data_IF_801469973833
#
_entry.id   IF_801469973833
#
_cell.length_a   1.000
_cell.length_b   1.000
_cell.length_c   1.000
_cell.angle_alpha   90.00
_cell.angle_beta   90.00
_cell.angle_gamma   90.00
#
_symmetry.space_group_name_H-M   'P 1'
#
loop_
_entity.id
_entity.type
_entity.pdbx_description
1 polymer ?
#
# COMPACT_ATOMS: atom_id res chain seq x y z
N UNK A 1 -1.35 2.76 24.85
CA UNK A 1 -1.62 2.73 23.42
C UNK A 1 -0.57 2.83 22.81
N UNK A 2 -0.29 2.42 21.40
CA UNK A 2 0.85 2.23 20.52
C UNK A 2 0.69 3.57 19.69
N UNK A 3 2.03 4.39 19.35
CA UNK A 3 1.78 5.46 18.94
C UNK A 3 2.13 5.24 17.52
N UNK A 4 1.23 5.40 16.41
CA UNK A 4 1.89 5.32 14.82
C UNK A 4 2.51 6.46 14.45
N UNK A 5 3.94 5.92 14.07
CA UNK A 5 4.56 7.03 13.85
C UNK A 5 4.58 7.46 12.17
N UNK A 6 4.12 6.14 10.94
CA UNK A 6 3.59 7.12 10.23
C UNK A 6 3.03 5.75 9.10
N UNK A 7 2.72 6.09 8.09
CA UNK A 7 2.43 5.08 6.60
C UNK A 7 3.44 4.27 6.43
N UNK A 8 3.83 2.85 6.19
CA UNK A 8 4.84 2.15 5.56
C UNK A 8 4.82 2.31 4.02
N UNK A 9 3.82 1.48 3.48
CA UNK A 9 3.20 1.70 2.47
C UNK A 9 1.74 1.56 2.55
N UNK A 10 1.05 1.68 0.96
CA UNK A 10 -0.20 1.34 0.07
C UNK A 10 -0.14 0.86 -0.63
N UNK A 11 -1.36 -0.42 -0.82
CA UNK A 11 -1.43 -0.91 -2.23
C UNK A 11 -2.69 -0.39 -2.58
N UNK A 12 -2.89 0.03 -4.05
CA UNK A 12 -3.81 0.51 -4.60
C UNK A 12 -4.03 -0.34 -5.76
N UNK A 13 -5.02 -1.38 -5.92
CA UNK A 13 -5.62 -1.84 -6.48
C UNK A 13 -6.00 -0.70 -7.97
N UNK A 14 -5.89 -1.20 -9.49
CA UNK A 14 -6.36 -0.16 -10.63
C UNK A 14 -6.44 -1.59 -12.12
N UNK A 15 -7.05 -1.15 -12.44
CA UNK A 15 -8.11 -1.90 -13.82
C UNK A 15 -7.03 -1.46 -14.52
N UNK A 16 -6.03 -0.87 -15.23
CA UNK A 16 -5.37 -0.31 -16.20
C UNK A 16 -3.83 -0.36 -15.69
N UNK A 17 -3.11 -1.29 -15.46
CA UNK A 17 -1.89 -0.65 -14.33
C UNK A 17 -0.63 -0.11 -15.20
N UNK A 18 -0.51 -0.15 -16.56
CA UNK A 18 -0.11 0.69 -17.64
C UNK A 18 -0.27 2.18 -17.73
N UNK A 19 -1.56 2.25 -17.99
CA UNK A 19 -1.95 3.93 -17.54
C UNK A 19 -2.21 4.37 -16.46
N UNK A 20 -2.13 3.96 -15.52
CA UNK A 20 -2.22 4.57 -13.77
C UNK A 20 -0.50 4.28 -13.92
N UNK A 21 0.17 3.42 -14.48
CA UNK A 21 1.74 3.81 -13.89
C UNK A 21 1.88 5.29 -14.67
N UNK A 22 1.55 5.11 -15.55
CA UNK A 22 1.74 6.43 -16.87
C UNK A 22 1.97 7.55 -16.48
N UNK A 23 0.71 7.97 -15.68
CA UNK A 23 0.26 9.05 -14.91
C UNK A 23 1.06 9.15 -13.47
N UNK A 24 1.66 7.99 -12.78
CA UNK A 24 2.12 8.00 -11.44
C UNK A 24 3.50 8.34 -11.74
N UNK A 25 4.13 7.44 -13.26
CA UNK A 25 5.35 7.58 -13.34
C UNK A 25 5.95 9.39 -13.24
N UNK A 26 5.16 10.16 -13.81
CA UNK A 26 5.44 11.67 -13.86
C UNK A 26 5.12 12.47 -12.85
N UNK A 27 3.69 12.46 -11.97
CA UNK A 27 3.30 12.71 -10.37
C UNK A 27 4.62 12.31 -9.56
N UNK A 28 4.66 11.24 -9.45
CA UNK A 28 5.48 10.69 -8.45
C UNK A 28 7.35 10.96 -8.65
N UNK A 29 7.61 10.93 -9.70
CA UNK A 29 9.05 11.58 -9.86
C UNK A 29 9.44 12.92 -9.65
N UNK A 30 8.20 13.54 -9.84
CA UNK A 30 8.00 15.26 -9.04
C UNK A 30 8.09 15.33 -8.00
N UNK A 31 7.59 14.39 -7.00
CA UNK A 31 7.37 14.23 -5.66
C UNK A 31 9.10 13.38 -5.24
N UNK A 32 9.73 13.62 -5.93
CA UNK A 32 10.97 12.60 -5.32
C UNK A 32 10.59 11.25 -4.75
N UNK A 33 9.97 10.94 -5.47
CA UNK A 33 9.55 9.23 -5.26
C UNK A 33 10.66 8.55 -6.20
N UNK A 34 11.42 7.23 -5.62
CA UNK A 34 12.04 6.19 -6.65
C UNK A 34 11.08 5.01 -7.28
N UNK A 35 11.06 4.62 -8.48
CA UNK A 35 10.51 3.60 -8.91
C UNK A 35 11.20 2.16 -8.83
N UNK A 36 10.40 1.11 -8.04
CA UNK A 36 10.38 -0.31 -8.53
C UNK A 36 9.56 -0.92 -9.20
N UNK A 37 9.67 -2.24 -9.45
CA UNK A 37 8.65 -3.17 -10.16
C UNK A 37 9.08 -4.59 -9.52
N UNK A 38 8.55 -5.51 -9.08
CA UNK A 38 8.33 -7.08 -8.77
C UNK A 38 7.48 -8.04 -8.86
N UNK A 39 6.83 -9.03 -8.86
CA UNK A 39 5.80 -10.01 -8.57
C UNK A 39 5.61 -10.35 -7.18
N UNK A 40 4.02 -10.33 -7.12
CA UNK A 40 3.65 -11.37 -5.79
C UNK A 40 2.79 -12.01 -6.25
N UNK A 41 2.93 -13.42 -5.81
CA UNK A 41 2.05 -14.52 -5.60
C UNK A 41 1.76 -14.67 -7.76
N UNK A 42 2.93 -14.03 -8.61
CA UNK A 42 2.94 -13.87 -10.08
C UNK A 42 2.14 -12.87 -10.98
N UNK A 43 1.26 -12.01 -9.79
CA UNK A 43 1.43 -10.92 -10.44
C UNK A 43 2.14 -9.97 -10.14
N UNK A 44 2.33 -8.72 -11.48
CA UNK A 44 3.47 -7.46 -11.07
C UNK A 44 2.31 -6.11 -10.67
N UNK A 45 3.20 -5.80 -9.63
CA UNK A 45 3.71 -4.36 -8.78
C UNK A 45 4.51 -3.52 -9.37
N UNK A 46 4.11 -2.16 -9.33
CA UNK A 46 4.59 -1.09 -9.24
C UNK A 46 4.74 -0.32 -8.24
N UNK A 47 5.96 -0.08 -7.63
CA UNK A 47 5.95 0.90 -6.41
C UNK A 47 6.68 1.78 -6.57
N UNK A 48 6.36 2.92 -6.25
CA UNK A 48 6.78 4.20 -6.13
C UNK A 48 6.78 4.34 -4.44
N UNK A 49 8.32 4.83 -4.18
CA UNK A 49 9.02 4.80 -2.54
C UNK A 49 9.66 6.20 -1.92
N UNK A 50 9.73 6.54 -1.47
CA UNK A 50 10.84 7.84 -0.87
C UNK A 50 11.51 7.51 0.49
N UNK A 51 11.74 8.15 1.36
CA UNK A 51 11.91 8.02 2.95
C UNK A 51 10.23 7.84 3.80
N UNK A 52 9.70 8.34 3.13
CA UNK A 52 8.11 8.30 4.03
C UNK A 52 6.96 7.01 3.86
N UNK A 53 7.35 6.93 2.61
CA UNK A 53 6.27 5.35 2.38
C UNK A 53 6.30 5.51 1.35
N UNK A 54 5.54 3.81 0.93
CA UNK A 54 5.54 3.35 -0.40
C UNK A 54 4.14 3.71 -1.01
N UNK A 55 4.09 3.48 -2.44
CA UNK A 55 2.72 3.80 -2.93
C UNK A 55 2.99 2.19 -3.71
N UNK A 56 1.97 1.55 -3.92
CA UNK A 56 2.35 0.42 -4.98
C UNK A 56 0.97 0.21 -5.98
N UNK A 57 0.81 -0.04 -7.07
CA UNK A 57 0.10 -0.38 -7.53
C UNK A 57 0.24 -1.52 -8.15
N UNK A 58 -1.31 -2.34 -8.35
CA UNK A 58 -1.19 -4.12 -8.82
C UNK A 58 -2.44 -3.71 -10.21
N UNK A 59 -2.32 -4.87 -10.25
CA UNK A 59 -4.36 -5.11 -10.88
C UNK A 59 -4.88 -5.72 -10.43
N UNK A 60 -6.23 -4.75 -10.59
CA UNK A 60 -7.39 -5.13 -9.85
C UNK A 60 -8.11 -6.67 -10.43
N UNK A 61 -8.65 -7.53 -9.93
CA UNK A 61 -9.52 -8.44 -10.58
C UNK A 61 -10.79 -8.50 -10.81
N UNK A 62 -10.99 -7.93 -12.22
CA UNK A 62 -12.33 -7.71 -12.66
C UNK A 62 -12.95 -6.47 -11.72
N UNK A 63 -14.54 -6.28 -11.87
CA UNK A 63 -15.37 -4.81 -11.77
C UNK A 63 -16.10 -4.05 -12.75
N UNK A 64 -16.69 -3.60 -12.36
CA UNK A 64 -17.49 -2.36 -13.17
C UNK A 64 -16.24 -1.51 -13.69
N UNK A 65 -17.02 -0.71 -14.21
CA UNK A 65 -16.22 0.41 -15.12
C UNK A 65 -15.26 1.54 -13.60
N UNK A 66 -13.77 1.77 -14.37
CA UNK A 66 -13.67 2.69 -13.27
C UNK A 66 -14.58 3.99 -12.85
N UNK A 67 -14.84 4.01 -11.13
CA UNK A 67 -15.47 5.04 -10.89
C UNK A 67 -14.18 5.29 -9.56
N UNK A 68 -14.06 7.32 -10.44
CA UNK A 68 -12.84 7.52 -8.89
C UNK A 68 -13.81 7.86 -7.35
N UNK A 69 -14.93 7.69 -7.16
CA UNK A 69 -15.61 8.14 -5.98
C UNK A 69 -15.79 5.90 -5.38
N UNK A 70 -15.62 5.06 -6.09
CA UNK A 70 -15.74 3.57 -5.49
C UNK A 70 -14.48 3.62 -4.46
N UNK A 71 -15.08 2.62 -3.39
CA UNK A 71 -13.21 2.12 -2.39
C UNK A 71 -12.52 1.40 -3.17
N UNK A 72 -11.07 1.58 -3.10
CA UNK A 72 -10.14 1.37 -3.78
C UNK A 72 -8.76 1.07 -2.92
N UNK A 73 -8.81 0.77 -1.75
CA UNK A 73 -8.04 0.35 -0.94
C UNK A 73 -7.55 -0.78 -1.00
N UNK A 74 -6.23 -1.47 -1.56
CA UNK A 74 -6.48 -2.98 -1.26
C UNK A 74 -5.45 -3.46 0.17
N UNK A 75 -4.22 -2.44 0.20
CA UNK A 75 -3.93 -2.47 1.74
C UNK A 75 -3.50 -1.59 2.56
N UNK A 76 -3.24 -0.97 3.77
CA UNK A 76 -2.73 -0.03 3.93
C UNK A 76 -1.54 -0.78 5.19
N UNK A 77 -0.87 -0.24 5.56
CA UNK A 77 0.88 -0.89 6.32
C UNK A 77 0.91 0.60 7.02
N UNK A 78 0.69 0.34 8.37
CA UNK A 78 1.17 1.73 9.45
C UNK A 78 2.39 1.04 10.17
N UNK A 79 3.33 2.29 10.25
CA UNK A 79 4.62 2.17 10.95
C UNK A 79 4.32 2.32 12.39
N UNK A 80 5.33 1.50 13.20
CA UNK A 80 5.36 1.21 14.45
C UNK A 80 6.93 1.78 14.58
N UNK A 81 7.36 2.37 15.79
CA UNK A 81 8.86 2.80 16.20
C UNK A 81 9.70 1.30 16.46
N UNK A 82 8.85 0.15 16.99
CA UNK A 82 9.63 -0.58 17.34
C UNK A 82 9.31 -1.51 16.71
N UNK A 83 9.71 -3.35 16.98
CA UNK A 83 9.43 -4.07 17.02
C UNK A 83 8.90 -4.62 18.04
N UNK A 84 8.97 -4.20 19.22
CA UNK A 84 8.57 -4.67 20.06
C UNK A 84 7.12 -4.16 20.55
N UNK A 85 6.86 -3.02 19.87
CA UNK A 85 5.41 -2.12 20.32
C UNK A 85 4.67 -3.41 19.01
N UNK A 86 4.75 -3.34 18.28
CA UNK A 86 4.59 -4.40 16.98
C UNK A 86 3.77 -5.86 17.63
N UNK A 87 4.41 -6.06 18.60
CA UNK A 87 4.23 -8.08 19.24
C UNK A 87 3.17 -7.16 20.05
N UNK A 88 3.43 -6.31 20.81
CA UNK A 88 2.73 -6.30 21.51
C UNK A 88 0.78 -5.74 21.40
N UNK A 89 1.07 -4.93 20.17
CA UNK A 89 -0.19 -4.50 19.45
C UNK A 89 -0.51 -5.73 18.89
N UNK A 90 0.12 -6.75 18.32
CA UNK A 90 -0.24 -7.83 17.81
C UNK A 90 -1.22 -9.17 18.63
N UNK A 91 -0.91 -8.82 20.46
CA UNK A 91 -1.02 -9.73 21.07
C UNK A 91 -2.28 -9.02 21.52
N UNK A 92 -2.51 -7.91 21.97
CA UNK A 92 -3.38 -7.23 22.27
C UNK A 92 -4.68 -7.67 21.32
N UNK A 93 -4.34 -7.40 19.90
CA UNK A 93 -5.78 -7.58 18.83
C UNK A 93 -6.16 -9.58 18.55
N UNK A 94 -5.13 -10.15 18.97
CA UNK A 94 -5.28 -11.69 19.15
C UNK A 94 -6.19 -11.87 20.03
N UNK A 95 -6.14 -11.95 21.55
CA UNK A 95 -6.71 -11.52 22.44
C UNK A 95 -7.93 -11.24 22.21
N UNK A 96 -8.14 -10.09 22.12
CA UNK A 96 -9.52 -9.25 21.99
C UNK A 96 -10.46 -10.09 20.88
N UNK A 97 -9.79 -11.11 20.13
CA UNK A 97 -10.52 -12.01 18.69
C UNK A 97 -11.04 -13.15 19.21
N UNK A 98 -10.73 -13.36 20.80
CA UNK A 98 -11.09 -14.92 21.26
C UNK A 98 -12.09 -14.66 21.93
N UNK A 99 -12.51 -13.61 22.31
CA UNK A 99 -13.38 -13.16 22.84
C UNK A 99 -14.61 -12.95 22.14
#
# INVERSE_FOLDING_TARGET
MHEITGIDHLYIAVRELDRACAFCDRAMAALGFRRNEFQIGGERHVQYYNRHFGYVLRPARGGPAHDPYAPGLHHLCLRLDTVQALHEAVAAFVLDALD
#
